data_IF_469781681033
#
_entry.id   IF_469781681033
#
_cell.length_a   1.000
_cell.length_b   1.000
_cell.length_c   1.000
_cell.angle_alpha   90.00
_cell.angle_beta   90.00
_cell.angle_gamma   90.00
#
_symmetry.space_group_name_H-M   'P 1'
#
loop_
_entity.id
_entity.type
_entity.pdbx_description
1 polymer ?
#
# COMPACT_ATOMS: atom_id res chain seq x y z
N UNK A 1 37.11 -63.33 -36.86
CA UNK A 1 37.13 -61.96 -36.53
C UNK A 1 35.58 -61.13 -36.35
N UNK A 2 35.67 -61.19 -35.10
CA UNK A 2 35.76 -60.39 -33.97
C UNK A 2 36.08 -59.03 -34.62
N UNK A 3 34.73 -57.60 -34.09
CA UNK A 3 34.55 -57.48 -32.83
C UNK A 3 33.29 -57.44 -32.67
N UNK A 4 32.78 -57.61 -31.84
CA UNK A 4 31.32 -56.64 -30.64
C UNK A 4 31.64 -55.28 -30.60
N UNK A 5 30.70 -54.59 -30.72
CA UNK A 5 30.87 -53.39 -29.69
C UNK A 5 28.95 -53.30 -29.61
N UNK A 6 28.21 -53.59 -28.93
CA UNK A 6 26.88 -52.95 -28.04
C UNK A 6 27.28 -51.86 -27.55
N UNK A 7 26.51 -50.20 -27.66
CA UNK A 7 26.59 -49.48 -27.24
C UNK A 7 24.90 -49.31 -26.49
N UNK A 8 24.97 -50.03 -26.00
CA UNK A 8 23.68 -50.06 -25.19
C UNK A 8 24.13 -49.11 -23.75
N UNK A 9 23.76 -47.27 -24.51
CA UNK A 9 24.50 -46.48 -23.81
C UNK A 9 23.44 -45.16 -24.25
N UNK A 10 22.42 -45.36 -23.99
CA UNK A 10 21.22 -44.40 -23.68
C UNK A 10 19.46 -44.75 -22.78
N UNK A 11 20.45 -45.14 -21.54
CA UNK A 11 19.57 -45.41 -20.73
C UNK A 11 19.25 -43.88 -20.43
N UNK A 12 18.36 -42.95 -21.53
CA UNK A 12 17.62 -41.97 -20.70
C UNK A 12 17.55 -41.50 -18.98
N UNK A 13 17.94 -41.58 -18.62
CA UNK A 13 17.69 -41.55 -16.89
C UNK A 13 16.99 -40.02 -16.96
N UNK A 14 15.69 -40.38 -16.73
CA UNK A 14 14.56 -39.16 -16.53
C UNK A 14 15.08 -38.00 -17.51
N UNK A 15 13.45 -38.33 -18.17
CA UNK A 15 13.30 -36.84 -18.95
C UNK A 15 11.51 -36.72 -18.11
N UNK A 16 11.69 -36.32 -17.00
CA UNK A 16 12.41 -35.44 -16.53
C UNK A 16 12.36 -34.04 -16.68
N UNK A 17 11.41 -33.62 -17.95
CA UNK A 17 10.88 -31.77 -18.02
C UNK A 17 10.34 -31.22 -16.76
N UNK A 18 11.27 -31.15 -15.72
CA UNK A 18 11.43 -30.24 -15.07
C UNK A 18 9.95 -30.48 -13.83
N UNK A 19 10.93 -31.64 -13.03
CA UNK A 19 10.11 -32.21 -11.75
C UNK A 19 9.92 -31.57 -10.22
N UNK A 20 8.56 -30.94 -10.42
CA UNK A 20 8.24 -29.84 -9.02
C UNK A 20 8.63 -30.61 -7.93
N UNK A 21 8.96 -30.09 -6.54
CA UNK A 21 8.95 -30.56 -5.29
C UNK A 21 8.00 -29.75 -4.79
N UNK A 22 7.29 -30.12 -3.89
CA UNK A 22 6.33 -29.40 -2.87
C UNK A 22 7.20 -27.84 -2.37
N UNK A 23 8.90 -28.00 -1.92
CA UNK A 23 9.54 -26.92 -1.67
C UNK A 23 9.21 -25.92 -2.66
N UNK A 24 9.83 -26.24 -3.87
CA UNK A 24 9.68 -24.85 -5.26
C UNK A 24 8.48 -24.15 -4.86
N UNK A 25 7.48 -25.24 -5.12
CA UNK A 25 5.87 -24.67 -5.09
C UNK A 25 5.67 -23.46 -4.00
N UNK A 26 5.91 -23.44 -3.25
CA UNK A 26 6.07 -22.95 -1.81
C UNK A 26 7.17 -21.57 -2.30
N UNK A 27 8.48 -21.91 -2.98
CA UNK A 27 9.10 -20.84 -3.01
C UNK A 27 8.65 -19.71 -3.80
N UNK A 28 7.94 -20.49 -5.24
CA UNK A 28 7.48 -19.61 -6.21
C UNK A 28 6.22 -18.80 -5.23
N UNK A 29 5.41 -20.00 -4.36
CA UNK A 29 4.54 -18.76 -4.02
C UNK A 29 4.64 -17.85 -3.05
N UNK A 30 5.56 -17.80 -2.63
CA UNK A 30 6.46 -16.70 -1.28
C UNK A 30 7.08 -15.68 -2.35
N UNK A 31 7.69 -16.03 -3.08
CA UNK A 31 8.61 -15.24 -4.25
C UNK A 31 6.99 -14.13 -5.26
N UNK A 32 6.22 -14.83 -5.30
CA UNK A 32 4.97 -14.45 -6.16
C UNK A 32 4.55 -13.08 -5.03
N UNK A 33 3.48 -13.93 -3.89
CA UNK A 33 3.80 -12.71 -3.06
C UNK A 33 4.54 -12.13 -2.59
N UNK A 34 6.13 -11.90 -2.91
CA UNK A 34 6.73 -11.08 -2.23
C UNK A 34 6.34 -9.54 -3.34
N UNK A 35 6.75 -10.69 -4.68
CA UNK A 35 6.88 -9.37 -6.20
C UNK A 35 4.93 -8.68 -6.34
N UNK A 36 3.88 -9.27 -5.75
CA UNK A 36 2.92 -8.21 -5.81
C UNK A 36 3.27 -7.40 -4.14
N UNK A 37 3.19 -8.23 -3.10
CA UNK A 37 3.51 -6.87 -2.22
C UNK A 37 4.90 -5.92 -2.27
N UNK A 38 5.74 -5.92 -3.37
CA UNK A 38 6.69 -5.24 -4.16
C UNK A 38 5.75 -4.15 -5.06
N UNK A 39 5.44 -4.86 -5.87
CA UNK A 39 4.35 -3.90 -6.95
C UNK A 39 2.85 -3.08 -6.09
N UNK A 40 2.53 -3.33 -5.43
CA UNK A 40 1.46 -2.58 -4.11
C UNK A 40 2.03 -1.65 -3.41
N UNK A 41 3.30 -0.92 -4.07
CA UNK A 41 3.69 0.26 -3.92
C UNK A 41 4.10 -0.11 -2.45
N UNK A 42 5.17 -0.51 -2.07
CA UNK A 42 6.16 0.08 -0.80
C UNK A 42 7.00 1.41 -1.30
N UNK A 43 6.26 2.60 -1.25
CA UNK A 43 6.18 3.94 -0.78
C UNK A 43 5.98 3.31 0.50
N UNK A 44 7.09 3.70 1.59
CA UNK A 44 6.46 4.50 2.81
C UNK A 44 5.23 5.04 2.31
N UNK A 45 4.17 4.78 2.95
CA UNK A 45 3.03 6.22 2.81
C UNK A 45 3.68 7.61 3.83
N UNK A 46 4.55 7.92 2.53
CA UNK A 46 4.68 9.10 2.33
C UNK A 46 3.50 10.22 2.47
N UNK A 47 2.49 10.09 3.48
CA UNK A 47 1.92 10.66 3.58
C UNK A 47 1.65 11.97 3.43
N UNK A 48 0.93 12.45 2.29
CA UNK A 48 1.65 13.56 1.60
C UNK A 48 1.19 14.75 2.50
N UNK A 49 1.90 15.47 3.33
CA UNK A 49 1.43 16.36 4.34
C UNK A 49 1.21 17.46 4.36
N UNK A 50 1.61 17.83 3.00
CA UNK A 50 0.48 19.23 2.06
C UNK A 50 -0.27 18.75 1.41
N UNK A 51 -1.65 19.10 2.21
CA UNK A 51 -3.09 18.64 1.13
C UNK A 51 -3.85 19.72 0.86
N UNK A 52 -4.37 19.29 -0.89
CA UNK A 52 -4.96 20.70 -1.66
C UNK A 52 -6.55 20.44 -0.94
N UNK A 53 -7.21 21.41 -1.03
CA UNK A 53 -8.27 21.44 -0.56
C UNK A 53 -9.43 20.74 -1.35
N UNK A 54 -8.78 20.08 -2.74
CA UNK A 54 -9.69 18.77 -3.28
C UNK A 54 -9.17 17.33 -2.61
N UNK A 55 -8.13 17.85 -1.95
CA UNK A 55 -7.34 16.30 -1.25
C UNK A 55 -8.16 16.48 0.25
N UNK A 56 -8.47 17.45 0.76
CA UNK A 56 -9.32 17.52 2.51
C UNK A 56 -10.08 16.90 2.00
N UNK A 57 -11.18 17.22 0.99
CA UNK A 57 -12.40 17.17 1.05
C UNK A 57 -12.84 15.50 0.45
N UNK A 58 -12.02 15.03 -0.17
CA UNK A 58 -12.00 13.71 -0.26
C UNK A 58 -11.97 12.54 0.77
N UNK A 59 -10.46 13.31 1.74
CA UNK A 59 -9.87 13.04 2.92
C UNK A 59 -10.96 13.15 3.85
N UNK A 60 -11.75 13.92 4.31
CA UNK A 60 -13.23 14.29 5.14
C UNK A 60 -14.01 13.77 4.81
N UNK A 61 -14.22 13.44 3.66
CA UNK A 61 -15.73 13.71 2.81
C UNK A 61 -16.71 14.49 2.88
N UNK A 62 -16.02 16.21 3.28
CA UNK A 62 -16.89 17.28 3.16
C UNK A 62 -17.18 17.95 2.23
N UNK A 63 -18.03 18.47 2.24
CA UNK A 63 -18.89 19.50 0.63
C UNK A 63 -17.94 20.77 0.65
N UNK A 64 -17.38 21.51 -0.18
CA UNK A 64 -17.05 22.40 -0.64
C UNK A 64 -17.20 23.68 0.85
N UNK A 65 -18.41 23.60 1.02
CA UNK A 65 -18.89 24.63 1.51
C UNK A 65 -18.53 24.37 3.67
N UNK A 66 -18.66 23.28 3.56
CA UNK A 66 -18.15 22.76 4.90
C UNK A 66 -16.70 23.34 5.22
N UNK A 67 -15.96 22.79 4.06
CA UNK A 67 -14.23 23.34 4.19
C UNK A 67 -14.52 24.59 4.24
N UNK A 68 -15.10 25.92 3.47
CA UNK A 68 -15.06 27.15 3.72
C UNK A 68 -15.41 27.59 5.00
N UNK A 69 -16.62 27.01 5.41
CA UNK A 69 -16.63 27.41 6.99
C UNK A 69 -16.10 26.75 8.32
N UNK A 70 -15.15 25.73 8.11
CA UNK A 70 -14.04 25.45 8.85
C UNK A 70 -12.92 26.37 8.51
N UNK A 71 -12.60 26.73 7.38
CA UNK A 71 -11.18 28.25 7.37
C UNK A 71 -12.09 29.67 7.67
N UNK A 72 -13.47 29.61 7.68
CA UNK A 72 -13.84 30.73 8.23
C UNK A 72 -13.65 31.16 9.40
N UNK A 73 -14.05 29.61 10.35
CA UNK A 73 -14.06 29.48 12.05
C UNK A 73 -12.40 29.42 12.33
N UNK A 74 -11.78 29.88 11.56
CA UNK A 74 -9.77 29.00 11.75
C UNK A 74 -9.99 27.52 13.02
N UNK A 75 -10.68 27.02 12.30
CA UNK A 75 -11.11 25.80 13.26
C UNK A 75 -9.36 24.71 12.27
N UNK A 76 -9.60 24.99 11.05
CA UNK A 76 -8.23 24.64 10.09
C UNK A 76 -7.00 25.31 9.61
N UNK A 77 -6.36 25.60 10.15
CA UNK A 77 -5.46 26.36 9.37
C UNK A 77 -4.95 25.67 8.12
N UNK A 78 -4.45 26.90 7.47
CA UNK A 78 -4.42 26.39 5.73
C UNK A 78 -2.72 27.42 5.03
N UNK A 79 -2.07 27.39 4.59
CA UNK A 79 -1.23 28.32 3.90
C UNK A 79 -1.89 28.23 2.22
N UNK A 80 -1.38 29.34 1.99
CA UNK A 80 -1.58 30.16 0.76
C UNK A 80 -0.35 30.43 -0.50
N UNK A 81 -0.08 29.52 -1.38
CA UNK A 81 0.64 29.22 -2.14
C UNK A 81 0.25 29.53 -3.52
N UNK A 82 0.97 30.82 -4.50
CA UNK A 82 0.61 30.72 -5.57
C UNK A 82 -0.48 30.47 -5.99
N UNK A 83 -1.51 31.26 -5.58
CA UNK A 83 -3.17 30.79 -5.41
C UNK A 83 -3.93 29.73 -5.20
N UNK A 84 -3.04 28.82 -4.88
CA UNK A 84 -3.38 27.42 -4.57
C UNK A 84 -3.26 27.27 -3.15
N UNK A 85 -4.80 26.89 -2.10
CA UNK A 85 -4.77 26.44 -1.08
C UNK A 85 -4.68 25.33 -0.31
N UNK A 86 -3.22 24.69 0.80
CA UNK A 86 -2.86 24.26 1.40
C UNK A 86 -3.47 23.72 2.61
N UNK A 87 -3.15 22.31 2.78
CA UNK A 87 -3.35 22.14 4.43
C UNK A 87 -2.47 21.06 4.88
N UNK A 88 -1.91 21.42 6.35
CA UNK A 88 -1.52 20.62 7.14
C UNK A 88 -2.12 19.17 7.27
N UNK A 89 -1.59 17.92 7.11
CA UNK A 89 -2.38 17.05 7.66
C UNK A 89 -2.28 16.86 9.18
N UNK A 90 -1.34 17.15 9.59
CA UNK A 90 -1.35 17.68 11.20
C UNK A 90 -2.14 18.40 11.99
N UNK A 91 -2.44 19.12 11.53
CA UNK A 91 -3.47 20.24 11.65
C UNK A 91 -4.88 19.37 11.50
N UNK A 92 -5.03 18.63 10.33
CA UNK A 92 -6.50 18.31 10.17
C UNK A 92 -6.63 17.35 10.75
N UNK A 93 -5.60 16.51 11.71
CA UNK A 93 -5.72 15.39 12.45
C UNK A 93 -5.97 16.32 14.03
N UNK A 94 -4.81 16.94 14.15
CA UNK A 94 -5.55 17.81 15.61
C UNK A 94 -6.88 18.20 15.86
N UNK A 95 -7.28 19.07 14.57
CA UNK A 95 -8.38 19.48 14.83
C UNK A 95 -9.97 18.38 14.91
N UNK A 96 -9.81 17.31 14.26
CA UNK A 96 -10.50 16.06 14.67
C UNK A 96 -10.33 15.56 16.01
N UNK A 97 -9.26 15.43 16.29
CA UNK A 97 -9.10 14.99 18.06
C UNK A 97 -9.39 15.97 18.86
N UNK A 98 -9.94 17.45 18.54
CA UNK A 98 -10.07 18.33 19.73
C UNK A 98 -11.12 18.22 19.94
N UNK A 99 -11.73 18.11 17.73
CA UNK A 99 -13.44 17.71 18.13
C UNK A 99 -14.35 16.67 18.70
N UNK A 100 -13.46 15.68 19.20
CA UNK A 100 -13.76 14.30 19.15
C UNK A 100 -14.37 14.59 20.81
N UNK A 101 -15.41 14.44 20.83
CA UNK A 101 -16.17 14.31 22.09
C UNK A 101 -16.00 12.65 23.03
N UNK A 102 -15.20 12.92 24.08
CA UNK A 102 -15.34 11.89 24.99
C UNK A 102 -16.25 10.87 25.42
N UNK A 103 -15.88 9.65 24.81
CA UNK A 103 -17.22 8.65 25.24
C UNK A 103 -17.26 7.98 26.40
N UNK A 104 -18.30 8.97 26.99
CA UNK A 104 -18.08 7.99 28.91
C UNK A 104 -19.15 6.96 28.67
N UNK A 105 -18.54 5.72 27.68
CA UNK A 105 -19.16 4.37 28.19
C UNK A 105 -18.84 4.39 29.34
N UNK A 106 -19.65 3.87 30.07
CA UNK A 106 -19.41 3.24 31.77
C UNK A 106 -18.66 1.87 31.50
N UNK A 107 -17.40 2.08 32.19
CA UNK A 107 -17.35 0.89 32.93
C UNK A 107 -18.45 0.84 34.17
N UNK A 108 -18.89 -0.52 33.47
CA UNK A 108 -19.59 -1.48 34.87
C UNK A 108 -18.94 -2.91 35.01
#
# INVERSE_FOLDING_TARGET
MERMRGTDEAKAGLSLDQLVTLADLKNVRDELLAAIARTRGSSPDTVKKWLKSSEVRKLLNISPGKLLALKANRQLAFVRLGGVIYYDRDDIEAMIQKAKVPTLIGKA
#
